data_IF_213867741075
#
_entry.id   IF_213867741075
#
_cell.length_a   1.000
_cell.length_b   1.000
_cell.length_c   1.000
_cell.angle_alpha   90.00
_cell.angle_beta   90.00
_cell.angle_gamma   90.00
#
_symmetry.space_group_name_H-M   'P 1'
#
loop_
_entity.id
_entity.type
_entity.pdbx_description
1 polymer ?
#
# COMPACT_ATOMS: atom_id res chain seq x y z
N UNK A 1 -14.44 -23.69 -14.40
CA UNK A 1 -13.83 -22.19 -14.50
C UNK A 1 -15.14 -20.77 -13.71
N UNK A 2 -14.46 -20.79 -12.64
CA UNK A 2 -15.07 -20.12 -11.53
C UNK A 2 -13.43 -19.17 -11.31
N UNK A 3 -13.26 -18.89 -12.59
CA UNK A 3 -12.27 -17.83 -12.74
C UNK A 3 -12.30 -16.45 -12.15
N UNK A 4 -11.22 -15.70 -11.05
CA UNK A 4 -10.83 -14.09 -10.87
C UNK A 4 -11.13 -13.52 -10.24
N UNK A 5 -12.58 -13.96 -9.48
CA UNK A 5 -12.94 -12.91 -8.34
C UNK A 5 -12.35 -12.79 -6.98
N UNK A 6 -11.52 -13.76 -6.82
CA UNK A 6 -10.91 -13.99 -5.10
C UNK A 6 -9.29 -14.74 -5.96
N UNK A 7 -8.35 -13.95 -5.53
CA UNK A 7 -7.08 -14.57 -5.87
C UNK A 7 -6.39 -15.16 -4.40
N UNK A 8 -6.50 -16.31 -3.95
CA UNK A 8 -5.45 -16.91 -2.56
C UNK A 8 -4.06 -16.59 -2.87
N UNK A 9 -3.73 -16.59 -1.75
CA UNK A 9 -1.82 -16.27 -1.49
C UNK A 9 -2.16 -16.65 -0.42
N UNK A 10 -0.69 -17.81 -0.40
CA UNK A 10 -0.15 -18.03 0.77
C UNK A 10 1.01 -16.99 1.27
N UNK A 11 1.44 -17.47 2.31
CA UNK A 11 2.51 -16.45 3.32
C UNK A 11 3.49 -16.71 3.00
N UNK A 12 4.15 -15.60 2.51
CA UNK A 12 5.23 -15.70 1.84
C UNK A 12 6.31 -14.77 2.72
N UNK A 13 7.67 -15.68 3.52
CA UNK A 13 8.69 -14.44 3.93
C UNK A 13 8.81 -13.37 3.08
N UNK A 14 8.90 -11.81 3.77
CA UNK A 14 9.09 -10.81 3.28
C UNK A 14 9.49 -9.57 4.49
N UNK A 15 10.20 -8.97 4.06
CA UNK A 15 10.65 -8.06 4.83
C UNK A 15 9.72 -7.29 5.32
N UNK A 16 9.86 -6.49 6.86
CA UNK A 16 9.04 -5.53 7.61
C UNK A 16 9.04 -4.22 6.49
N UNK A 17 7.92 -3.86 5.91
CA UNK A 17 7.01 -2.93 5.50
C UNK A 17 7.55 -1.29 6.29
N UNK A 18 8.65 -0.68 5.47
CA UNK A 18 8.77 0.61 5.90
C UNK A 18 7.74 1.62 5.85
N UNK A 19 7.47 1.89 7.38
CA UNK A 19 6.09 2.57 7.72
C UNK A 19 6.40 3.94 8.93
N UNK A 20 5.41 4.76 9.22
CA UNK A 20 5.68 5.40 10.06
C UNK A 20 5.91 4.63 11.57
N UNK A 21 6.99 4.77 12.59
CA UNK A 21 6.73 4.19 13.46
C UNK A 21 5.03 3.99 14.51
N UNK A 22 4.57 5.14 14.20
CA UNK A 22 3.10 5.29 15.11
C UNK A 22 1.94 3.91 13.97
N UNK A 23 2.31 4.02 12.67
CA UNK A 23 1.77 2.95 12.24
C UNK A 23 2.15 1.60 12.07
N UNK A 24 3.52 1.44 12.72
CA UNK A 24 4.35 0.40 12.64
C UNK A 24 3.59 -0.46 14.10
N UNK A 25 3.83 0.11 15.59
CA UNK A 25 3.13 0.50 16.32
C UNK A 25 1.68 -0.25 16.73
N UNK A 26 0.83 0.48 15.89
CA UNK A 26 -0.91 0.16 15.69
C UNK A 26 -0.60 -1.30 15.13
N UNK A 27 0.08 -1.82 14.11
CA UNK A 27 0.36 -3.05 13.74
C UNK A 27 0.96 -4.06 14.21
N UNK A 28 1.99 -3.79 15.27
CA UNK A 28 2.62 -4.46 16.63
C UNK A 28 1.72 -4.72 17.34
N UNK A 29 0.68 -3.87 18.17
CA UNK A 29 -0.41 -4.21 19.34
C UNK A 29 -1.15 -5.15 18.57
N UNK A 30 -1.55 -5.32 17.06
CA UNK A 30 -2.87 -6.09 16.47
C UNK A 30 -1.93 -7.42 16.55
N UNK A 31 -1.17 -7.69 15.85
CA UNK A 31 -0.41 -8.95 16.11
C UNK A 31 -0.19 -9.43 18.17
N UNK A 32 0.09 -8.83 18.46
CA UNK A 32 -0.13 -9.26 19.67
C UNK A 32 -1.18 -9.41 19.99
N UNK A 33 -1.92 -9.09 20.19
CA UNK A 33 -3.31 -9.30 20.92
C UNK A 33 -4.13 -10.26 19.68
N UNK A 34 -3.58 -10.54 18.49
CA UNK A 34 -4.01 -11.70 18.00
C UNK A 34 -3.02 -13.32 18.62
N UNK A 35 -2.07 -12.85 19.27
CA UNK A 35 -1.28 -13.64 19.35
C UNK A 35 -1.28 -14.42 21.31
N UNK A 36 -2.34 -13.40 22.15
CA UNK A 36 -2.66 -13.30 23.37
C UNK A 36 -4.36 -13.41 22.95
N UNK A 37 -4.93 -13.89 22.42
CA UNK A 37 -6.13 -14.46 22.02
C UNK A 37 -7.16 -15.04 23.27
N UNK A 38 -6.07 -16.35 23.58
CA UNK A 38 -6.40 -16.87 24.81
C UNK A 38 -6.79 -16.28 26.21
N UNK A 39 -5.66 -15.56 26.48
CA UNK A 39 -5.84 -14.32 28.05
C UNK A 39 -6.88 -13.24 27.75
N UNK A 40 -6.86 -12.54 26.53
CA UNK A 40 -8.06 -11.91 26.16
C UNK A 40 -9.53 -12.83 27.10
N UNK A 41 -9.61 -13.71 26.27
CA UNK A 41 -10.72 -14.66 26.11
C UNK A 41 -11.28 -14.86 27.66
N UNK A 42 -9.86 -15.31 28.45
CA UNK A 42 -10.17 -15.54 30.23
C UNK A 42 -10.96 -14.29 30.76
N UNK A 43 -10.44 -13.15 30.44
CA UNK A 43 -11.02 -11.92 31.19
C UNK A 43 -12.03 -11.40 30.28
N UNK A 44 -13.16 -12.25 29.44
CA UNK A 44 -14.53 -11.70 28.51
C UNK A 44 -13.85 -10.41 28.10
N UNK A 45 -12.80 -10.61 27.31
CA UNK A 45 -12.56 -9.27 25.87
C UNK A 45 -12.29 -9.88 24.86
N UNK A 46 -12.89 -9.39 24.18
CA UNK A 46 -12.65 -10.03 22.49
C UNK A 46 -11.98 -9.39 21.89
N UNK A 47 -10.28 -9.91 21.29
CA UNK A 47 -9.50 -9.12 21.04
C UNK A 47 -10.24 -8.90 19.54
N UNK A 48 -9.16 -8.02 18.83
CA UNK A 48 -9.45 -6.90 17.75
C UNK A 48 -9.49 -8.55 16.80
N UNK A 49 -9.93 -8.32 15.35
CA UNK A 49 -9.58 -9.57 14.21
C UNK A 49 -10.16 -8.04 13.23
N UNK A 50 -10.48 -6.99 12.91
CA UNK A 50 -10.41 -6.42 11.68
C UNK A 50 -9.70 -5.18 11.62
N UNK A 51 -8.88 -5.22 10.65
CA UNK A 51 -8.31 -3.59 10.33
C UNK A 51 -8.84 -2.86 8.81
N UNK A 52 -9.42 -1.09 8.95
CA UNK A 52 -9.54 -0.59 7.84
C UNK A 52 -8.00 0.07 7.47
N UNK A 53 -7.04 -0.07 6.39
CA UNK A 53 -6.09 0.58 5.62
C UNK A 53 -6.65 2.08 5.16
N UNK A 54 -6.58 2.93 5.62
CA UNK A 54 -6.36 4.34 4.79
C UNK A 54 -5.57 5.03 4.06
N UNK A 55 -5.56 5.77 3.15
CA UNK A 55 -4.63 6.80 2.67
C UNK A 55 -4.49 6.69 0.92
N UNK A 56 -3.50 7.83 0.73
CA UNK A 56 -3.02 7.60 -0.75
C UNK A 56 -2.98 6.33 -1.32
N UNK A 57 -2.78 6.22 -2.35
CA UNK A 57 -2.11 4.94 -3.69
C UNK A 57 -0.91 4.83 -3.41
N UNK A 58 -0.54 4.01 -3.61
CA UNK A 58 1.08 3.49 -3.51
C UNK A 58 1.41 3.58 -1.95
N UNK A 59 1.17 4.01 -1.16
CA UNK A 59 1.67 3.96 0.49
C UNK A 59 1.69 2.52 1.20
N UNK A 60 1.66 1.04 0.79
CA UNK A 60 1.50 -0.21 1.04
C UNK A 60 0.51 -0.72 1.67
N UNK A 61 -0.40 -0.15 1.34
CA UNK A 61 -1.97 -0.74 1.93
C UNK A 61 -1.99 -2.44 1.68
N UNK A 62 -1.84 -3.03 0.35
CA UNK A 62 -1.77 -4.02 0.14
C UNK A 62 -0.69 -4.93 0.55
N UNK A 63 0.42 -4.19 0.60
CA UNK A 63 2.04 -4.93 1.50
C UNK A 63 1.76 -4.87 2.89
N UNK A 64 1.60 -3.66 3.84
CA UNK A 64 1.02 -4.32 4.92
C UNK A 64 0.07 -5.62 5.13
N UNK A 65 -1.34 -5.96 4.15
CA UNK A 65 -2.18 -6.65 4.61
C UNK A 65 -1.30 -7.85 4.26
N UNK A 66 -0.28 -8.24 3.13
CA UNK A 66 0.54 -9.14 2.72
C UNK A 66 1.81 -9.74 3.58
N UNK A 67 2.37 -8.51 4.30
CA UNK A 67 3.35 -8.42 5.65
C UNK A 67 2.46 -9.14 7.09
N UNK A 68 0.93 -8.96 7.21
CA UNK A 68 0.31 -9.24 8.38
C UNK A 68 0.00 -10.88 8.02
N UNK A 69 -0.06 -11.41 6.34
CA UNK A 69 -0.19 -12.61 6.16
C UNK A 69 0.60 -13.67 6.97
N UNK A 70 2.21 -12.66 6.44
CA UNK A 70 3.33 -13.55 6.69
C UNK A 70 3.39 -13.64 7.98
N UNK A 71 3.15 -12.75 9.39
CA UNK A 71 3.46 -12.45 10.44
C UNK A 71 2.30 -13.48 11.51
N UNK A 72 1.03 -13.75 11.11
CA UNK A 72 0.48 -14.46 11.39
C UNK A 72 0.20 -15.93 11.27
N UNK A 73 1.18 -16.26 9.49
CA UNK A 73 1.37 -17.50 8.90
C UNK A 73 -0.13 -17.72 8.78
N UNK A 74 -0.88 -16.90 8.18
CA UNK A 74 -2.31 -17.38 7.69
C UNK A 74 -2.23 -17.13 5.99
N UNK A 75 -2.87 -17.76 5.24
CA UNK A 75 -2.90 -17.49 3.96
C UNK A 75 -3.99 -16.05 2.97
N UNK A 76 -4.11 -15.90 2.63
CA UNK A 76 -4.60 -14.61 2.56
C UNK A 76 -5.25 -14.32 0.67
N UNK A 77 -6.92 -14.43 1.10
CA UNK A 77 -7.94 -14.32 0.12
C UNK A 77 -8.13 -13.06 0.04
N UNK A 78 -7.55 -12.22 -1.54
CA UNK A 78 -7.63 -10.97 -1.81
C UNK A 78 -9.35 -11.04 -2.41
N UNK A 79 -10.67 -10.21 -2.29
CA UNK A 79 -11.52 -9.43 -2.99
C UNK A 79 -11.34 -8.49 -3.45
N UNK A 80 -11.28 -8.19 -4.62
CA UNK A 80 -11.14 -6.84 -5.45
C UNK A 80 -12.73 -6.59 -5.68
N UNK A 81 -13.23 -5.32 -4.82
CA UNK A 81 -14.90 -5.38 -4.71
C UNK A 81 -14.92 -4.38 -5.96
N UNK A 82 -14.01 -3.35 -6.31
CA UNK A 82 -14.53 -3.09 -7.98
C UNK A 82 -14.45 -3.55 -8.78
N UNK A 83 -13.83 -4.66 -9.15
CA UNK A 83 -13.91 -5.80 -10.48
C UNK A 83 -15.62 -6.71 -10.01
N UNK A 84 -15.56 -6.79 -8.60
CA UNK A 84 -16.54 -7.71 -8.26
C UNK A 84 -17.82 -6.93 -8.29
N UNK A 85 -18.21 -5.64 -8.18
CA UNK A 85 -19.23 -5.11 -8.85
C UNK A 85 -19.53 -5.09 -10.51
N UNK A 86 -18.31 -4.95 -10.83
CA UNK A 86 -18.48 -4.69 -12.80
C UNK A 86 -18.69 -6.00 -13.43
N UNK A 87 -18.75 -6.82 -12.62
CA UNK A 87 -19.32 -8.24 -13.20
C UNK A 87 -20.09 -9.08 -13.77
N UNK A 88 -21.10 -8.39 -12.66
CA UNK A 88 -21.94 -9.65 -12.09
C UNK A 88 -23.05 -8.67 -11.47
N UNK A 89 -23.61 -7.56 -12.44
CA UNK A 89 -24.87 -7.04 -11.96
C UNK A 89 -26.04 -8.16 -11.75
N UNK A 90 -26.15 -8.30 -10.09
CA UNK A 90 -27.76 -9.32 -10.30
C UNK A 90 -26.91 -10.10 -9.00
N UNK A 91 -25.75 -10.79 -9.16
CA UNK A 91 -25.60 -11.61 -8.15
C UNK A 91 -24.04 -11.54 -6.92
N UNK A 92 -24.00 -10.19 -6.74
CA UNK A 92 -22.59 -9.04 -6.73
C UNK A 92 -22.87 -9.70 -4.32
N UNK A 93 -23.75 -9.46 -4.54
CA UNK A 93 -24.03 -10.10 -2.70
C UNK A 93 -24.07 -11.64 -2.14
N UNK A 94 -24.37 -12.13 -3.13
CA UNK A 94 -24.22 -13.82 -3.05
C UNK A 94 -22.81 -13.87 -3.42
N UNK A 95 -22.04 -13.67 -4.48
CA UNK A 95 -20.75 -13.93 -4.26
C UNK A 95 -19.66 -13.45 -3.04
N UNK A 96 -20.18 -12.29 -2.73
CA UNK A 96 -19.28 -11.61 -1.50
C UNK A 96 -19.65 -12.85 -0.37
N UNK A 97 -20.93 -13.32 -0.08
CA UNK A 97 -21.45 -13.91 1.00
C UNK A 97 -20.58 -15.26 1.29
N UNK A 98 -20.80 -15.60 0.07
CA UNK A 98 -19.96 -17.09 -0.28
C UNK A 98 -18.14 -16.68 -0.07
N UNK A 99 -17.71 -15.69 -0.18
CA UNK A 99 -16.01 -15.77 -0.04
C UNK A 99 -16.22 -15.40 1.64
N UNK A 100 -16.89 -14.61 1.88
CA UNK A 100 -17.11 -14.37 3.51
C UNK A 100 -16.85 -16.19 4.08
N UNK A 101 -17.97 -16.60 3.83
CA UNK A 101 -18.39 -18.31 4.32
C UNK A 101 -17.10 -18.76 4.19
N UNK A 102 -16.34 -19.08 3.12
CA UNK A 102 -14.95 -19.73 2.66
C UNK A 102 -14.38 -19.20 3.85
N UNK A 103 -13.73 -17.56 4.64
CA UNK A 103 -13.00 -17.38 4.74
C UNK A 103 -13.31 -17.64 6.18
N UNK A 104 -14.67 -17.52 6.54
CA UNK A 104 -15.02 -18.10 7.73
C UNK A 104 -15.03 -19.40 8.37
N UNK A 105 -14.65 -20.51 7.51
CA UNK A 105 -14.33 -21.91 7.45
C UNK A 105 -13.07 -21.96 7.12
N UNK A 106 -11.69 -21.61 6.87
CA UNK A 106 -10.54 -21.61 6.19
C UNK A 106 -9.47 -21.36 7.23
N UNK A 107 -9.75 -20.79 8.44
CA UNK A 107 -8.83 -19.70 9.07
C UNK A 107 -7.60 -18.65 7.94
N UNK A 108 -8.39 -17.78 6.96
CA UNK A 108 -7.35 -17.02 6.57
C UNK A 108 -7.63 -15.45 6.61
N UNK A 109 -6.59 -14.83 6.47
CA UNK A 109 -7.22 -13.52 5.98
C UNK A 109 -7.89 -12.86 4.92
N UNK A 110 -8.94 -12.25 5.00
CA UNK A 110 -9.82 -12.26 3.61
C UNK A 110 -9.03 -10.41 3.55
N UNK A 111 -9.39 -9.83 2.33
CA UNK A 111 -8.16 -8.88 2.51
C UNK A 111 -9.40 -8.03 0.93
N UNK A 112 -9.76 -7.57 1.85
CA UNK A 112 -11.04 -6.54 0.74
C UNK A 112 -10.49 -5.37 0.05
N UNK A 113 -9.97 -5.25 -1.57
CA UNK A 113 -9.33 -4.07 -1.83
C UNK A 113 -10.65 -3.06 -2.24
N UNK A 114 -9.99 -2.04 -2.38
CA UNK A 114 -10.82 -0.54 -2.88
C UNK A 114 -12.29 -1.00 -2.50
N UNK A 115 -11.98 -0.84 -0.81
CA UNK A 115 -13.93 -1.26 -0.27
C UNK A 115 -14.19 0.29 -1.19
N UNK A 116 -14.09 1.55 -1.20
CA UNK A 116 -14.29 2.45 -1.81
C UNK A 116 -15.23 2.56 -2.97
N UNK A 117 -15.12 1.25 -3.99
CA UNK A 117 -15.68 1.05 -4.92
C UNK A 117 -17.04 1.23 -4.84
N UNK A 118 -17.73 0.23 -3.50
CA UNK A 118 -19.09 0.37 -3.59
C UNK A 118 -19.55 2.03 -3.15
N UNK A 119 -18.97 2.63 -2.86
CA UNK A 119 -19.51 4.27 -2.61
C UNK A 119 -20.03 5.35 -3.87
N UNK A 120 -18.28 4.97 -5.08
CA UNK A 120 -18.10 5.54 -6.10
C UNK A 120 -19.21 5.33 -6.74
N UNK A 121 -20.18 4.35 -7.56
CA UNK A 121 -21.20 4.03 -7.88
C UNK A 121 -22.74 4.28 -7.72
N UNK A 122 -22.48 4.75 -6.42
CA UNK A 122 -24.17 5.62 -5.68
C UNK A 122 -24.36 6.36 -6.80
N UNK A 123 -23.90 7.13 -7.48
CA UNK A 123 -24.20 8.52 -8.07
C UNK A 123 -25.10 8.10 -9.51
N UNK A 124 -24.59 6.79 -9.86
CA UNK A 124 -25.73 5.91 -11.25
C UNK A 124 -27.03 5.33 -10.32
N UNK A 125 -28.03 6.38 -11.16
CA UNK A 125 -29.25 6.39 -10.61
C UNK A 125 -29.96 4.97 -11.13
N UNK A 126 -29.31 4.07 -11.39
CA UNK A 126 -30.33 2.95 -12.27
C UNK A 126 -30.43 1.77 -11.26
N UNK A 127 -28.79 1.82 -10.32
CA UNK A 127 -28.14 0.91 -9.72
C UNK A 127 -27.94 0.88 -8.15
N UNK A 128 -29.03 1.65 -7.78
CA UNK A 128 -29.10 2.36 -6.65
C UNK A 128 -29.74 1.27 -5.46
N UNK A 129 -30.34 0.23 -6.06
CA UNK A 129 -31.12 -0.86 -4.96
C UNK A 129 -30.38 -2.16 -4.60
N UNK A 130 -29.34 -2.30 -5.38
CA UNK A 130 -28.18 -3.71 -5.60
C UNK A 130 -27.14 -3.31 -5.06
N UNK A 131 -26.54 -1.63 -4.69
CA UNK A 131 -25.67 -1.26 -4.09
C UNK A 131 -25.65 -1.44 -2.69
N UNK A 132 -27.53 -0.84 -2.44
CA UNK A 132 -27.35 -0.37 -1.18
C UNK A 132 -27.92 -1.68 -0.41
N UNK A 133 -28.11 -2.97 -1.20
CA UNK A 133 -28.37 -4.13 -0.71
C UNK A 133 -26.84 -4.71 -0.36
N UNK A 134 -26.26 -4.55 -1.53
CA UNK A 134 -24.26 -5.75 -1.57
C UNK A 134 -23.87 -4.87 -0.04
N UNK A 135 -23.93 -3.20 -0.03
CA UNK A 135 -23.43 -2.52 1.58
C UNK A 135 -24.14 -3.22 2.58
N UNK A 136 -25.32 -3.84 2.55
CA UNK A 136 -25.91 -4.10 3.83
C UNK A 136 -25.45 -6.06 3.96
N UNK A 137 -25.22 -6.32 3.07
CA UNK A 137 -24.20 -7.96 2.80
C UNK A 137 -23.04 -7.72 3.50
N UNK A 138 -22.32 -6.71 3.35
CA UNK A 138 -20.69 -6.19 3.55
C UNK A 138 -21.30 -6.37 5.03
N UNK A 139 -21.97 -5.21 5.19
CA UNK A 139 -21.84 -5.28 6.58
C UNK A 139 -21.69 -5.97 7.67
N UNK A 140 -23.22 -7.03 7.48
CA UNK A 140 -23.62 -8.06 8.16
C UNK A 140 -22.53 -8.95 8.05
N UNK A 141 -21.81 -9.56 7.06
CA UNK A 141 -20.71 -10.34 6.91
C UNK A 141 -19.90 -9.74 8.10
N UNK A 142 -19.35 -8.78 7.62
CA UNK A 142 -18.18 -8.16 8.56
C UNK A 142 -18.33 -8.30 9.84
N UNK A 143 -20.14 -8.01 10.73
CA UNK A 143 -20.11 -8.50 11.93
C UNK A 143 -20.30 -9.52 12.44
N UNK A 144 -20.91 -10.71 11.64
CA UNK A 144 -20.97 -12.17 11.63
C UNK A 144 -19.71 -12.98 11.76
N UNK A 145 -18.85 -12.15 11.32
CA UNK A 145 -17.64 -13.00 11.25
C UNK A 145 -16.66 -13.41 12.88
N UNK A 146 -16.07 -14.66 12.83
CA UNK A 146 -15.68 -15.13 13.49
C UNK A 146 -14.08 -14.81 14.17
N UNK A 147 -13.70 -15.03 15.68
CA UNK A 147 -12.22 -14.08 15.36
C UNK A 147 -11.29 -15.58 14.99
N UNK A 148 -11.83 -16.10 14.60
CA UNK A 148 -10.46 -17.29 13.60
C UNK A 148 -10.53 -16.77 12.48
N UNK A 149 -11.42 -15.47 11.97
CA UNK A 149 -10.85 -15.16 10.71
C UNK A 149 -10.24 -13.75 10.62
N UNK A 150 -9.28 -13.40 10.16
CA UNK A 150 -8.47 -11.64 10.08
C UNK A 150 -8.95 -10.89 9.07
N UNK A 151 -10.22 -9.95 9.26
CA UNK A 151 -10.41 -8.85 8.38
C UNK A 151 -9.77 -7.94 7.74
N UNK A 152 -8.88 -7.27 6.68
CA UNK A 152 -7.99 -6.58 5.97
C UNK A 152 -9.01 -5.75 4.72
N UNK A 153 -9.83 -4.31 5.60
CA UNK A 153 -9.99 -3.56 4.17
C UNK A 153 -8.98 -2.08 4.22
N UNK A 154 -9.00 -2.15 2.56
CA UNK A 154 -8.13 -1.44 1.96
C UNK A 154 -8.74 0.33 1.62
N UNK A 155 -9.02 1.44 1.36
CA UNK A 155 -9.37 2.15 0.46
C UNK A 155 -8.02 3.19 0.61
N UNK A 156 -8.17 3.83 -1.03
CA UNK A 156 -8.03 5.08 -1.17
C UNK A 156 -8.96 6.26 -1.20
N UNK A 157 -9.83 6.10 -0.77
CA UNK A 157 -11.08 7.32 -0.48
C UNK A 157 -11.70 6.96 1.12
N UNK A 158 -11.14 7.49 1.78
CA UNK A 158 -11.98 7.45 3.15
C UNK A 158 -12.93 8.43 3.26
N UNK A 159 -13.11 9.09 2.66
CA UNK A 159 -13.77 10.64 2.25
C UNK A 159 -15.13 10.10 1.91
N UNK A 160 -15.16 8.61 1.15
CA UNK A 160 -16.40 7.94 0.42
C UNK A 160 -16.84 7.08 1.06
N UNK A 161 -16.48 6.49 2.43
CA UNK A 161 -16.44 5.44 2.57
C UNK A 161 -17.73 5.85 3.37
N UNK A 162 -18.95 5.11 3.90
CA UNK A 162 -19.93 4.87 4.81
C UNK A 162 -19.23 4.92 5.85
N UNK A 163 -20.08 5.65 7.29
CA UNK A 163 -19.55 5.91 8.42
C UNK A 163 -20.14 4.22 9.42
N UNK A 164 -21.03 3.93 8.58
CA UNK A 164 -21.72 1.93 8.98
C UNK A 164 -20.60 1.51 8.91
N UNK A 165 -19.58 1.71 7.40
CA UNK A 165 -18.18 0.78 7.27
C UNK A 165 -17.28 0.88 8.42
N UNK A 166 -16.94 1.95 8.79
CA UNK A 166 -15.56 2.11 9.37
C UNK A 166 -15.86 2.31 10.85
N UNK A 167 -17.57 2.04 11.67
CA UNK A 167 -17.71 1.38 12.54
C UNK A 167 -17.41 -0.19 12.95
N UNK A 168 -17.37 -0.89 11.86
CA UNK A 168 -17.75 -2.11 11.98
C UNK A 168 -15.88 -2.71 11.87
N UNK A 169 -14.71 -1.97 11.49
CA UNK A 169 -13.55 -2.06 11.89
C UNK A 169 -13.24 -2.34 13.36
N UNK A 170 -12.59 -3.34 13.67
CA UNK A 170 -11.62 -2.88 15.15
C UNK A 170 -10.84 -1.63 15.14
N UNK A 171 -9.73 -1.48 14.35
CA UNK A 171 -8.99 -0.82 13.94
C UNK A 171 -9.32 0.12 12.76
N UNK A 172 -8.66 1.08 12.96
CA UNK A 172 -8.88 2.21 11.66
C UNK A 172 -7.37 2.96 11.48
N UNK A 173 -6.39 2.21 10.63
CA UNK A 173 -5.13 2.65 10.54
C UNK A 173 -4.95 3.35 9.40
N UNK A 174 -4.60 4.77 9.59
CA UNK A 174 -4.27 6.13 8.31
C UNK A 174 -2.45 5.20 8.47
N UNK A 175 -2.23 5.16 6.93
CA UNK A 175 -1.23 4.79 6.57
C UNK A 175 -0.75 6.23 5.24
N UNK A 176 0.07 7.49 6.24
CA UNK A 176 0.36 8.19 5.44
C UNK A 176 1.33 8.17 4.37
N UNK A 177 1.83 9.14 3.63
CA UNK A 177 2.75 9.24 2.50
C UNK A 177 4.19 9.27 3.54
N UNK A 178 5.45 8.63 2.89
CA UNK A 178 6.15 8.35 3.48
C UNK A 178 7.07 9.37 4.09
N UNK A 179 7.09 9.86 5.25
CA UNK A 179 8.21 11.06 5.69
C UNK A 179 9.96 10.82 5.45
N UNK A 180 10.38 12.10 5.51
CA UNK A 180 12.04 12.10 5.09
C UNK A 180 12.78 10.78 5.32
N UNK A 181 12.76 10.17 6.44
CA UNK A 181 13.44 9.20 6.86
C UNK A 181 12.82 7.81 6.64
N UNK A 182 11.33 8.00 6.49
CA UNK A 182 10.89 6.31 5.40
C UNK A 182 11.32 6.71 4.03
N UNK A 183 11.42 7.48 3.24
CA UNK A 183 12.14 8.02 2.00
C UNK A 183 13.06 7.85 1.81
N UNK A 184 14.13 8.05 2.45
CA UNK A 184 15.90 7.74 2.98
C UNK A 184 15.66 6.29 2.78
N UNK A 185 14.90 5.10 4.08
CA UNK A 185 15.01 3.99 4.32
C UNK A 185 14.47 3.41 2.71
N UNK A 186 13.58 4.03 1.97
CA UNK A 186 13.35 3.36 0.83
C UNK A 186 14.09 3.31 0.01
N UNK A 187 14.33 4.69 -0.31
CA UNK A 187 15.85 4.74 -1.41
C UNK A 187 16.93 3.43 -1.33
N UNK A 188 17.38 3.57 0.23
CA UNK A 188 18.59 2.77 0.39
C UNK A 188 17.82 1.46 0.81
N UNK A 189 16.84 0.80 0.56
CA UNK A 189 16.90 -0.73 0.20
C UNK A 189 16.86 -0.65 -0.82
N UNK A 190 15.71 0.09 -1.71
CA UNK A 190 15.89 0.05 -3.17
C UNK A 190 16.77 0.50 -4.32
N UNK A 191 17.68 1.11 -3.98
CA UNK A 191 19.22 0.74 -4.32
C UNK A 191 20.22 -0.13 -4.02
N UNK A 192 19.75 -0.74 -2.46
CA UNK A 192 20.99 -2.21 -2.26
C UNK A 192 22.12 -1.30 -2.30
N UNK A 193 23.62 -2.05 -2.27
CA UNK A 193 24.78 -1.95 -2.58
C UNK A 193 25.13 -0.79 -3.52
N UNK A 194 24.46 -0.54 -4.46
CA UNK A 194 24.79 0.56 -5.66
C UNK A 194 24.37 1.79 -4.77
N UNK A 195 23.63 2.53 -4.11
CA UNK A 195 23.86 3.95 -2.72
C UNK A 195 25.21 3.44 -2.59
N UNK A 196 25.85 3.15 -2.08
CA UNK A 196 27.66 2.83 -1.32
C UNK A 196 28.27 3.71 -2.51
N UNK A 197 27.60 3.47 -4.24
CA UNK A 197 28.63 4.07 -4.78
C UNK A 197 28.29 5.65 -5.19
N UNK A 198 27.08 5.93 -4.75
CA UNK A 198 26.74 7.89 -4.84
C UNK A 198 26.95 8.66 -3.71
N UNK A 199 27.41 9.93 -3.68
CA UNK A 199 27.56 10.94 -2.76
C UNK A 199 26.78 11.22 -2.17
N UNK A 200 26.88 11.20 -0.72
CA UNK A 200 26.09 11.62 0.32
C UNK A 200 24.62 13.13 -0.32
N UNK A 201 25.81 13.99 -1.16
CA UNK A 201 24.60 15.10 -1.20
C UNK A 201 23.47 14.54 -2.47
N UNK A 202 23.89 13.13 -3.68
CA UNK A 202 23.08 13.32 -4.37
C UNK A 202 21.91 12.61 -4.07
N UNK A 203 22.60 11.43 -2.35
CA UNK A 203 20.88 10.61 -1.91
C UNK A 203 20.29 11.39 -1.08
N UNK A 204 20.58 12.74 -0.38
CA UNK A 204 20.25 13.98 0.13
C UNK A 204 19.00 14.33 -0.83
N UNK A 205 19.77 14.71 -2.02
CA UNK A 205 18.58 15.34 -2.96
C UNK A 205 17.58 14.65 -3.15
N UNK A 206 17.94 13.12 -3.75
CA UNK A 206 16.66 12.06 -3.91
C UNK A 206 15.86 12.32 -3.04
N UNK A 207 15.89 12.38 -1.76
CA UNK A 207 15.33 11.82 -0.58
C UNK A 207 14.49 13.30 -0.29
N UNK A 208 14.98 14.19 -0.41
CA UNK A 208 14.06 16.36 -0.53
C UNK A 208 13.47 16.16 -1.61
N UNK A 209 13.70 15.66 -2.63
CA UNK A 209 13.03 15.77 -4.42
C UNK A 209 11.65 14.70 -4.32
N UNK A 210 12.02 13.97 -3.09
CA UNK A 210 10.91 13.11 -3.53
C UNK A 210 9.64 12.91 -2.36
N UNK A 211 9.61 14.18 -1.89
CA UNK A 211 8.49 14.24 -0.61
C UNK A 211 7.06 14.31 -0.83
N UNK A 212 6.94 14.15 -2.43
CA UNK A 212 5.21 14.31 -2.85
C UNK A 212 5.44 13.11 -3.56
N UNK A 213 6.30 11.89 -3.70
CA UNK A 213 5.99 10.76 -3.78
C UNK A 213 5.37 9.97 -3.16
N UNK A 214 4.81 8.33 -3.85
CA UNK A 214 4.58 7.37 -2.93
C UNK A 214 5.60 6.49 -2.90
N UNK A 215 5.15 6.09 -1.64
CA UNK A 215 6.34 4.48 -1.38
C UNK A 215 6.61 3.97 -2.67
N UNK A 216 5.54 3.45 -3.34
CA UNK A 216 5.63 2.75 -4.53
C UNK A 216 6.14 3.48 -6.06
N UNK A 217 6.13 4.71 -5.75
CA UNK A 217 6.36 5.59 -6.63
C UNK A 217 8.33 5.64 -6.42
N UNK A 218 8.97 5.95 -5.81
CA UNK A 218 10.15 5.83 -4.84
C UNK A 218 10.80 4.51 -5.55
N UNK A 219 10.06 3.19 -4.74
CA UNK A 219 10.70 2.26 -5.35
C UNK A 219 10.81 1.99 -6.92
N UNK A 220 9.94 2.59 -7.32
CA UNK A 220 9.89 2.57 -9.09
C UNK A 220 11.08 3.53 -9.37
N UNK A 221 11.14 4.33 -9.12
CA UNK A 221 12.06 5.55 -8.88
C UNK A 221 13.58 4.40 -9.18
N UNK A 222 13.95 4.07 -7.77
CA UNK A 222 15.19 3.22 -7.69
C UNK A 222 15.72 1.97 -8.44
N UNK A 223 14.00 1.41 -9.25
CA UNK A 223 13.94 0.18 -9.91
C UNK A 223 14.37 0.95 -11.64
N UNK A 224 14.08 2.29 -11.61
CA UNK A 224 14.51 2.46 -12.96
C UNK A 224 15.65 2.87 -13.02
N UNK A 225 16.53 3.39 -11.85
CA UNK A 225 18.08 3.76 -11.87
C UNK A 225 18.74 2.77 -11.65
N UNK A 226 18.41 1.03 -11.67
CA UNK A 226 19.20 0.03 -11.31
C UNK A 226 19.04 -0.43 -12.78
N UNK A 227 18.05 -0.36 -13.44
CA UNK A 227 17.92 -0.55 -14.77
C UNK A 227 18.73 -0.21 -15.41
N UNK A 228 18.69 1.30 -15.75
CA UNK A 228 19.83 2.38 -16.55
C UNK A 228 21.27 1.90 -15.92
N UNK A 229 21.42 1.62 -14.70
CA UNK A 229 23.18 1.04 -14.84
C UNK A 229 23.75 0.00 -15.16
N UNK A 230 22.86 -0.88 -15.52
CA UNK A 230 22.73 -2.29 -16.31
C UNK A 230 22.92 -1.85 -17.50
N UNK A 231 22.09 -0.72 -18.48
CA UNK A 231 21.48 -0.94 -19.84
C UNK A 231 23.08 0.75 -19.87
N UNK A 232 23.16 1.16 -19.18
CA UNK A 232 24.67 2.29 -19.44
C UNK A 232 25.55 2.08 -18.55
N UNK A 233 26.17 0.61 -18.62
CA UNK A 233 27.40 0.40 -17.70
C UNK A 233 28.52 1.49 -18.05
N UNK A 234 28.64 2.45 -18.66
CA UNK A 234 29.75 3.71 -18.49
C UNK A 234 29.58 4.51 -17.60
N UNK A 235 28.17 4.70 -17.25
CA UNK A 235 27.47 5.78 -16.48
C UNK A 235 27.90 5.58 -15.21
N UNK A 236 27.93 6.38 -14.32
CA UNK A 236 28.25 6.37 -12.62
C UNK A 236 26.74 6.07 -12.61
N UNK A 237 26.91 5.46 -11.11
CA UNK A 237 25.21 5.12 -10.84
C UNK A 237 24.78 6.49 -10.13
N UNK A 238 25.49 7.29 -9.63
CA UNK A 238 25.39 8.79 -9.63
C UNK A 238 24.39 9.72 -10.60
N UNK A 239 25.08 9.39 -11.75
CA UNK A 239 24.71 9.70 -13.15
C UNK A 239 23.45 9.44 -13.29
N UNK A 240 23.41 8.04 -13.60
CA UNK A 240 22.08 7.32 -13.51
C UNK A 240 20.99 7.51 -12.73
N UNK A 241 20.89 8.05 -11.41
CA UNK A 241 20.24 8.75 -10.18
C UNK A 241 20.07 9.48 -10.95
N UNK A 242 21.06 10.77 -11.20
CA UNK A 242 20.08 12.17 -11.29
C UNK A 242 19.11 12.47 -12.60
N UNK A 243 19.79 11.22 -13.96
CA UNK A 243 19.01 11.22 -15.24
C UNK A 243 17.30 10.59 -14.99
N UNK A 244 17.19 9.96 -14.05
CA UNK A 244 16.06 8.91 -13.66
C UNK A 244 15.14 10.11 -12.49
N UNK A 245 15.49 10.51 -11.95
CA UNK A 245 15.27 11.68 -10.64
C UNK A 245 14.57 12.57 -11.61
N UNK A 246 15.00 13.40 -12.79
CA UNK A 246 14.66 14.28 -13.61
C UNK A 246 13.81 14.01 -14.26
N UNK A 247 13.30 13.13 -14.93
CA UNK A 247 12.13 11.99 -15.23
C UNK A 247 10.97 11.74 -14.34
N UNK A 248 10.85 11.28 -13.14
CA UNK A 248 10.13 11.25 -11.89
C UNK A 248 10.13 12.37 -11.81
N UNK A 249 10.69 13.30 -11.29
CA UNK A 249 10.07 14.87 -10.40
C UNK A 249 10.22 16.05 -10.91
N UNK A 250 8.73 16.39 -11.46
CA UNK A 250 8.76 17.78 -11.83
C UNK A 250 9.61 18.87 -11.03
N UNK A 251 10.45 19.17 -11.59
CA UNK A 251 11.21 20.28 -11.20
C UNK A 251 10.48 21.92 -10.79
N UNK A 252 9.66 21.94 -10.08
CA UNK A 252 8.92 22.87 -9.88
C UNK A 252 9.73 24.01 -9.50
N UNK A 253 10.67 23.66 -8.30
CA UNK A 253 10.91 25.09 -7.58
C UNK A 253 12.51 25.43 -8.25
N UNK A 254 12.82 26.48 -8.05
CA UNK A 254 14.11 26.73 -8.27
C UNK A 254 15.26 26.33 -7.53
N UNK A 255 15.21 26.10 -6.14
CA UNK A 255 15.60 25.83 -5.34
C UNK A 255 16.25 24.10 -5.45
N UNK A 256 15.20 23.45 -5.92
CA UNK A 256 14.97 21.98 -6.66
C UNK A 256 16.36 22.19 -8.12
N UNK A 257 15.64 23.17 -8.72
CA UNK A 257 16.93 23.19 -9.84
C UNK A 257 18.27 23.40 -9.66
N UNK A 258 18.89 24.86 -8.49
CA UNK A 258 19.42 24.69 -7.94
C UNK A 258 20.23 23.72 -7.42
N UNK A 259 19.84 22.71 -7.09
CA UNK A 259 20.52 21.66 -6.31
C UNK A 259 20.49 20.41 -7.28
N UNK A 260 20.19 20.24 -7.91
CA UNK A 260 20.02 19.31 -9.18
C UNK A 260 21.49 20.18 -9.84
N UNK A 261 21.25 21.42 -10.30
CA UNK A 261 22.48 21.54 -10.73
C UNK A 261 23.94 21.84 -10.06
N UNK A 262 24.01 21.98 -8.75
CA UNK A 262 25.18 21.81 -7.63
C UNK A 262 25.55 20.17 -7.80
N UNK A 263 24.39 19.10 -8.03
CA UNK A 263 24.83 17.77 -7.79
C UNK A 263 25.55 17.69 -9.18
N UNK A 264 25.10 18.27 -10.05
CA UNK A 264 25.16 17.83 -11.75
C UNK A 264 26.92 18.40 -12.10
N UNK A 265 27.26 19.25 -11.06
CA UNK A 265 28.47 20.36 -11.64
C UNK A 265 29.95 19.51 -10.63
N UNK A 266 29.25 18.40 -9.50
CA UNK A 266 30.32 18.73 -8.51
C UNK A 266 30.73 17.19 -8.90
N UNK A 267 30.15 16.07 -10.01
CA UNK A 267 30.30 15.05 -10.29
C UNK A 267 31.39 14.96 -12.18
N UNK A 268 31.78 16.75 -12.29
CA UNK A 268 33.09 15.94 -13.03
C UNK A 268 32.56 16.12 -14.24
N UNK A 269 31.81 15.78 -14.93
CA UNK A 269 31.21 15.63 -16.42
C UNK A 269 31.04 17.70 -16.64
N UNK A 270 31.48 17.91 -17.66
CA UNK A 270 31.22 19.95 -18.09
C UNK A 270 29.57 19.58 -18.82
N UNK A 271 28.43 19.18 -17.72
CA UNK A 271 27.14 19.25 -18.01
C UNK A 271 27.23 21.12 -18.44
N UNK A 272 26.88 22.20 -19.81
CA UNK A 272 26.49 23.09 -19.72
C UNK A 272 24.89 23.38 -19.64
N UNK A 273 24.90 24.19 -18.80
CA UNK A 273 23.67 24.93 -18.62
C UNK A 273 22.72 24.72 -19.21
N UNK A 274 22.53 24.44 -21.25
CA UNK A 274 22.07 24.98 -22.00
C UNK A 274 21.41 23.16 -21.67
N UNK A 275 22.16 22.17 -21.62
CA UNK A 275 22.11 20.59 -21.67
C UNK A 275 20.86 19.98 -20.63
N UNK A 276 21.01 21.01 -19.50
CA UNK A 276 20.24 20.73 -18.27
C UNK A 276 18.44 21.60 -18.55
N UNK A 277 18.32 22.83 -19.33
CA UNK A 277 17.43 22.95 -19.74
C UNK A 277 16.53 22.57 -20.90
N UNK A 278 16.90 21.80 -21.79
CA UNK A 278 16.79 20.98 -22.55
C UNK A 278 15.97 19.72 -22.03
#
# INVERSE_FOLDING_TARGET
TRGQLVKLEEPLEMETPILKESVMNELSQFLQERQLIDKFLEQNITPPNSILLHGSPGVGKTLIAKWLSYKLNMPMVTLDLANSISSYLGRSGQNVKSIFQYAKEQNVILFLDEIDAIAKRRDDATDLGELKRLVNVLLKELEDCPMSCVIIGATNHPELLDKAIWRRFDRNICVPMPESRQRQELIARGLGQKILEMESAVIQMLVDGTNALSAADICKMCEHIKRRTILYPEETVTMSALTEYCEYVELKTKEQKVSLCKALKNNGKKMTVKRISE
#
